data_IF_621552240729
#
_entry.id   IF_621552240729
#
_cell.length_a   1.000
_cell.length_b   1.000
_cell.length_c   1.000
_cell.angle_alpha   90.00
_cell.angle_beta   90.00
_cell.angle_gamma   90.00
#
_symmetry.space_group_name_H-M   'P 1'
#
loop_
_entity.id
_entity.type
_entity.pdbx_description
1 polymer ?
#
# COMPACT_ATOMS: atom_id res chain seq x y z
N UNK A 1 0.03 3.82 -1.25
CA UNK A 1 -0.84 4.66 -2.35
C UNK A 1 -0.43 4.44 -3.72
N UNK A 2 0.81 4.56 -4.06
CA UNK A 2 1.39 4.15 -5.52
C UNK A 2 0.49 3.27 -5.99
N UNK A 3 0.51 2.03 -5.74
CA UNK A 3 0.15 0.53 -5.98
C UNK A 3 -1.12 1.04 -6.58
N UNK A 4 -2.60 1.40 -6.04
CA UNK A 4 -3.41 2.08 -6.18
C UNK A 4 -4.00 2.69 -7.16
N UNK A 5 -2.86 3.99 -7.35
CA UNK A 5 -2.53 4.66 -9.02
C UNK A 5 -2.32 3.86 -9.58
N UNK A 6 -1.40 2.80 -9.82
CA UNK A 6 -1.03 1.62 -10.91
C UNK A 6 -1.85 1.29 -11.64
N UNK A 7 -3.00 0.61 -10.50
CA UNK A 7 -4.48 0.22 -10.83
C UNK A 7 -4.87 0.44 -11.61
N UNK A 8 -5.27 2.05 -10.80
CA UNK A 8 -6.23 2.48 -11.89
C UNK A 8 -5.65 3.08 -12.97
N UNK A 9 -4.74 3.47 -13.14
CA UNK A 9 -3.69 3.45 -14.42
C UNK A 9 -3.84 2.45 -15.30
N UNK A 10 -3.99 1.04 -15.15
CA UNK A 10 -3.99 0.06 -15.65
C UNK A 10 -5.36 -0.22 -15.77
N UNK A 11 -6.58 0.41 -15.35
CA UNK A 11 -7.69 0.20 -15.82
C UNK A 11 -7.63 1.17 -16.69
N UNK A 12 -7.50 2.28 -16.94
CA UNK A 12 -7.44 3.39 -18.09
C UNK A 12 -6.78 3.08 -19.26
N UNK A 13 -5.97 2.78 -19.31
CA UNK A 13 -4.92 2.38 -20.30
C UNK A 13 -4.23 1.14 -19.98
N UNK A 14 -4.82 -0.26 -20.37
CA UNK A 14 -4.37 -1.73 -20.53
C UNK A 14 -3.68 -1.75 -20.86
N UNK A 15 -3.42 -1.42 -22.32
CA UNK A 15 -2.72 -1.22 -23.67
C UNK A 15 -0.96 -0.63 -23.63
N UNK A 16 -0.70 0.29 -22.26
CA UNK A 16 0.32 0.97 -22.07
C UNK A 16 0.99 0.18 -20.96
N UNK A 17 0.53 -0.80 -20.68
CA UNK A 17 1.28 -1.37 -19.53
C UNK A 17 2.05 -2.68 -20.16
N UNK A 18 3.17 -2.96 -20.17
CA UNK A 18 4.19 -3.70 -20.45
C UNK A 18 4.05 -4.89 -19.13
N UNK A 19 3.84 -4.57 -17.74
CA UNK A 19 3.92 -5.42 -17.05
C UNK A 19 3.46 -4.85 -15.58
N UNK A 20 3.49 -5.29 -14.47
CA UNK A 20 2.84 -4.33 -12.87
C UNK A 20 3.89 -4.84 -11.93
N UNK A 21 3.86 -4.52 -11.39
CA UNK A 21 4.54 -4.91 -9.46
C UNK A 21 3.79 -4.27 -8.53
N UNK A 22 3.43 -5.24 -7.76
CA UNK A 22 2.57 -4.57 -6.48
C UNK A 22 3.51 -4.89 -5.53
N UNK A 23 4.24 -3.78 -4.58
CA UNK A 23 4.74 -4.07 -3.31
C UNK A 23 3.73 -3.21 -2.57
N UNK A 24 3.60 -4.25 -1.10
CA UNK A 24 3.11 -4.05 0.18
C UNK A 24 1.43 -3.01 -0.33
N UNK A 25 0.88 -3.66 -1.34
CA UNK A 25 -0.68 -2.78 -1.77
C UNK A 25 -1.15 -3.76 -1.58
N UNK A 26 -2.75 -3.72 -2.02
CA UNK A 26 -3.74 -4.26 -2.00
C UNK A 26 -4.70 -3.65 -2.91
N UNK A 27 -5.54 -5.12 -3.86
CA UNK A 27 -6.38 -4.60 -4.99
C UNK A 27 -7.56 -3.45 -4.54
N UNK A 28 -7.62 -2.77 -5.86
CA UNK A 28 -8.20 -1.51 -5.49
C UNK A 28 -10.07 -1.95 -5.84
N UNK A 29 -10.13 -3.04 -6.30
CA UNK A 29 -11.29 -3.91 -6.57
C UNK A 29 -12.46 -3.87 -5.12
N UNK A 30 -13.38 -3.52 -5.42
CA UNK A 30 -14.18 -3.68 -4.20
C UNK A 30 -14.65 -4.85 -3.66
N UNK A 31 -15.07 -5.88 -4.12
CA UNK A 31 -14.48 -7.88 -3.72
C UNK A 31 -14.36 -7.69 -2.36
N UNK A 32 -13.23 -7.10 -2.80
CA UNK A 32 -12.02 -7.71 -1.46
C UNK A 32 -12.40 -6.71 -0.37
N UNK A 33 -12.96 -5.56 -0.26
CA UNK A 33 -13.08 -4.18 0.89
C UNK A 33 -14.32 -4.32 1.14
N UNK A 34 -14.90 -4.55 3.18
CA UNK A 34 -16.01 -4.33 3.23
C UNK A 34 -16.48 -3.17 3.24
N UNK A 35 -17.54 -2.48 3.53
CA UNK A 35 -18.79 -1.29 3.50
C UNK A 35 -18.28 -0.70 4.60
N UNK A 36 -17.56 -1.25 5.98
CA UNK A 36 -17.48 -0.77 6.67
C UNK A 36 -16.03 -0.51 6.97
N UNK A 37 -15.01 -1.49 6.20
CA UNK A 37 -13.79 -0.76 5.92
C UNK A 37 -13.48 0.55 4.96
N UNK A 38 -14.68 0.93 4.32
CA UNK A 38 -14.81 1.81 3.41
C UNK A 38 -15.08 2.70 4.13
N UNK A 39 -16.27 2.46 5.03
CA UNK A 39 -16.65 3.80 5.80
C UNK A 39 -15.70 4.70 6.28
N UNK A 40 -14.62 3.17 7.12
CA UNK A 40 -13.61 3.66 7.78
C UNK A 40 -12.65 4.82 7.64
N UNK A 41 -12.44 4.97 6.00
CA UNK A 41 -11.12 5.09 5.09
C UNK A 41 -11.44 6.04 5.15
N UNK A 42 -13.32 6.64 4.52
CA UNK A 42 -13.60 8.20 4.34
C UNK A 42 -13.66 8.89 6.00
N UNK A 43 -13.13 8.10 6.88
CA UNK A 43 -13.21 9.05 8.38
C UNK A 43 -12.03 9.10 8.61
N UNK A 44 -10.58 8.94 8.53
CA UNK A 44 -9.12 9.01 8.69
C UNK A 44 -9.01 10.13 8.64
N UNK A 45 -9.50 11.27 8.34
CA UNK A 45 -8.72 12.76 8.83
C UNK A 45 -8.66 13.16 10.06
N UNK A 46 -10.35 12.78 10.90
CA UNK A 46 -10.35 13.73 12.25
C UNK A 46 -9.83 12.36 13.05
N UNK A 47 -9.23 11.21 12.71
CA UNK A 47 -8.15 10.17 13.49
C UNK A 47 -6.72 10.73 13.88
N UNK A 48 -6.05 11.26 12.66
CA UNK A 48 -5.04 11.53 12.24
C UNK A 48 -5.00 12.86 12.95
N UNK A 49 -6.27 13.74 12.96
CA UNK A 49 -5.92 15.09 13.57
C UNK A 49 -5.86 15.10 14.85
N UNK A 50 -6.95 14.25 15.95
CA UNK A 50 -7.03 13.98 17.24
C UNK A 50 -5.85 13.00 18.10
N UNK A 51 -5.10 12.51 16.96
CA UNK A 51 -4.21 11.51 17.79
C UNK A 51 -3.03 11.74 17.97
N UNK A 52 -2.38 12.28 19.53
CA UNK A 52 -1.47 12.31 19.77
C UNK A 52 -0.17 12.15 19.00
N UNK A 53 0.50 13.50 18.60
CA UNK A 53 1.39 13.46 17.70
C UNK A 53 2.58 12.32 17.89
N UNK A 54 2.87 12.66 18.91
CA UNK A 54 4.52 11.98 19.84
C UNK A 54 4.03 9.89 19.69
N UNK A 55 2.78 9.90 20.08
CA UNK A 55 2.04 8.38 19.35
C UNK A 55 1.86 8.43 17.94
N UNK A 56 1.50 9.37 17.32
CA UNK A 56 0.98 8.75 16.10
C UNK A 56 2.86 8.48 15.08
N UNK A 57 3.39 9.44 15.27
CA UNK A 57 5.00 9.13 15.11
C UNK A 57 5.71 7.56 15.61
N UNK A 58 5.14 7.07 16.82
CA UNK A 58 5.90 5.95 17.08
C UNK A 58 5.46 4.93 16.72
N UNK A 59 3.81 4.85 16.43
CA UNK A 59 2.96 3.82 16.02
C UNK A 59 3.02 3.61 14.45
N UNK A 60 3.04 5.15 13.48
CA UNK A 60 3.65 4.71 12.03
C UNK A 60 4.91 4.59 11.57
N UNK A 61 5.61 4.79 12.46
CA UNK A 61 6.87 4.16 12.26
C UNK A 61 7.14 2.71 12.36
N UNK A 62 6.44 2.40 13.66
CA UNK A 62 6.77 0.72 14.09
C UNK A 62 5.31 -0.25 13.26
N UNK A 63 4.37 0.71 12.66
CA UNK A 63 3.60 0.00 12.03
C UNK A 63 3.83 -0.77 10.53
N UNK A 64 4.85 0.28 9.83
CA UNK A 64 4.80 0.22 8.42
C UNK A 64 6.49 -0.42 8.47
N UNK A 65 7.63 -0.26 9.10
CA UNK A 65 8.52 -0.60 8.78
C UNK A 65 9.22 -1.63 9.74
N UNK A 66 10.07 -2.36 9.71
CA UNK A 66 10.98 -3.37 11.04
C UNK A 66 11.88 -3.51 10.73
N UNK A 67 12.52 -2.75 9.77
CA UNK A 67 14.16 -2.46 9.63
C UNK A 67 14.10 -0.82 10.73
N UNK A 68 15.19 -0.52 10.99
CA UNK A 68 16.26 0.55 11.75
C UNK A 68 15.62 1.41 10.03
N UNK A 69 16.79 1.19 9.51
CA UNK A 69 16.48 2.04 8.10
C UNK A 69 15.41 2.81 8.22
N UNK A 70 14.01 1.63 7.25
CA UNK A 70 12.83 2.04 7.01
C UNK A 70 12.40 2.92 8.35
N UNK A 71 12.11 2.52 9.24
CA UNK A 71 11.62 2.75 10.57
C UNK A 71 12.01 4.58 10.91
N UNK A 72 13.28 5.08 10.68
CA UNK A 72 14.18 6.02 10.55
C UNK A 72 13.76 7.13 8.75
N UNK A 73 13.46 6.34 7.88
CA UNK A 73 13.42 7.38 6.52
C UNK A 73 11.54 7.38 6.89
N UNK A 74 10.97 7.02 7.69
CA UNK A 74 9.47 6.89 8.02
C UNK A 74 9.27 8.04 9.24
N UNK A 75 10.34 8.03 10.06
CA UNK A 75 9.69 9.00 10.94
C UNK A 75 10.43 10.45 9.87
N UNK A 76 11.70 10.64 9.21
CA UNK A 76 12.16 11.83 8.72
C UNK A 76 10.78 12.14 7.66
N UNK A 77 10.21 11.38 7.47
CA UNK A 77 9.30 12.05 6.55
C UNK A 77 7.98 12.31 7.60
N UNK A 78 7.61 11.74 8.38
CA UNK A 78 6.90 12.71 9.21
C UNK A 78 6.93 13.82 10.29
N UNK A 79 8.26 13.78 10.36
CA UNK A 79 8.76 15.00 10.98
C UNK A 79 8.53 16.13 10.25
N UNK A 80 8.79 16.24 9.05
CA UNK A 80 8.26 17.19 7.87
C UNK A 80 6.80 17.91 8.50
N UNK A 81 5.74 17.34 9.18
CA UNK A 81 4.45 17.87 9.65
C UNK A 81 4.76 18.50 11.24
N UNK A 82 5.71 18.17 11.78
CA UNK A 82 6.13 18.23 13.20
C UNK A 82 5.32 20.23 13.32
N UNK A 83 4.69 20.23 14.00
CA UNK A 83 4.25 21.63 14.32
C UNK A 83 2.44 21.79 13.72
N UNK A 84 2.67 21.14 12.17
CA UNK A 84 1.43 20.89 11.68
C UNK A 84 1.09 19.33 11.28
N UNK A 85 0.18 19.09 12.01
CA UNK A 85 -0.49 17.89 12.26
C UNK A 85 -1.52 18.00 11.81
N UNK A 86 -2.17 19.24 11.28
CA UNK A 86 -3.41 19.05 10.78
C UNK A 86 -3.32 19.17 9.19
N UNK A 87 -2.27 19.93 8.85
CA UNK A 87 -1.90 19.23 7.08
C UNK A 87 -1.65 17.46 7.05
N UNK A 88 -1.09 16.67 7.96
CA UNK A 88 -0.66 15.58 7.81
C UNK A 88 -2.12 14.99 7.59
N UNK A 89 -2.42 15.48 8.85
CA UNK A 89 -4.17 14.70 8.61
C UNK A 89 -5.03 14.98 7.56
N UNK A 90 -4.51 16.06 6.87
CA UNK A 90 -5.50 16.14 5.49
C UNK A 90 -5.18 15.49 4.38
N UNK A 91 -3.92 15.43 4.49
CA UNK A 91 -3.11 14.89 3.35
C UNK A 91 -3.12 13.71 3.56
N UNK A 92 -3.10 12.80 4.62
CA UNK A 92 -3.40 11.42 4.90
C UNK A 92 -5.14 11.09 4.75
N UNK A 93 -5.88 11.94 5.24
CA UNK A 93 -7.19 11.70 5.38
C UNK A 93 -7.57 11.67 3.54
N UNK A 94 -7.66 12.77 2.88
CA UNK A 94 -7.60 12.57 1.69
C UNK A 94 -7.26 11.96 1.10
N UNK A 95 -5.65 11.14 0.95
CA UNK A 95 -5.53 9.99 0.31
C UNK A 95 -6.39 8.43 0.60
N UNK A 96 -7.03 8.56 2.06
CA UNK A 96 -8.07 7.72 2.38
C UNK A 96 -9.22 7.30 1.39
N UNK A 97 -9.47 9.26 1.55
CA UNK A 97 -10.96 9.13 1.25
C UNK A 97 -11.11 8.98 -0.42
N UNK A 98 -9.92 9.38 -0.87
CA UNK A 98 -9.95 9.12 -2.69
C UNK A 98 -9.77 7.25 -2.82
N UNK A 99 -9.04 6.76 -1.93
CA UNK A 99 -9.22 5.51 -2.21
C UNK A 99 -10.45 4.83 -2.02
N UNK A 100 -11.36 5.12 -0.86
CA UNK A 100 -12.54 4.59 -0.27
C UNK A 100 -13.14 4.51 -1.98
N UNK A 101 -13.54 6.24 -2.51
CA UNK A 101 -14.35 6.37 -3.53
C UNK A 101 -13.74 6.04 -4.90
N UNK A 102 -13.09 5.82 -4.97
CA UNK A 102 -12.63 4.71 -6.07
C UNK A 102 -12.51 3.29 -5.40
N UNK A 103 -12.65 2.92 -4.38
CA UNK A 103 -13.43 1.60 -4.24
C UNK A 103 -14.66 1.53 -4.39
N UNK A 104 -15.81 2.31 -4.07
CA UNK A 104 -16.97 2.25 -4.75
C UNK A 104 -17.59 2.28 -5.99
N UNK A 105 -16.44 3.17 -7.04
CA UNK A 105 -16.82 2.99 -8.36
C UNK A 105 -16.90 1.78 -8.87
N UNK A 106 -16.60 0.72 -8.46
CA UNK A 106 -17.08 -0.59 -7.95
C UNK A 106 -16.34 -1.32 -9.88
N UNK A 107 -15.28 -0.95 -10.22
CA UNK A 107 -14.38 -1.14 -11.33
C UNK A 107 -14.09 -2.39 -11.80
N UNK A 108 -13.68 -3.10 -12.66
CA UNK A 108 -13.00 -4.32 -12.67
C UNK A 108 -11.45 -4.17 -11.90
N UNK A 109 -10.87 -3.01 -12.49
CA UNK A 109 -9.41 -2.78 -12.09
C UNK A 109 -8.32 -3.95 -12.41
N UNK A 110 -8.79 -4.24 -13.58
CA UNK A 110 -8.29 -5.94 -14.11
C UNK A 110 -6.59 -5.74 -14.11
N UNK A 111 -5.84 -6.19 -14.03
CA UNK A 111 -4.08 -6.16 -14.68
C UNK A 111 -4.02 -7.16 -15.48
N UNK A 112 -4.24 -6.72 -17.02
CA UNK A 112 -3.94 -7.54 -18.21
C UNK A 112 -2.53 -7.94 -18.63
N UNK A 113 -1.70 -7.23 -18.31
CA UNK A 113 -0.17 -7.75 -18.25
C UNK A 113 0.22 -8.45 -17.25
N UNK A 114 1.39 -9.06 -17.73
CA UNK A 114 2.02 -9.81 -16.46
C UNK A 114 2.45 -9.58 -15.15
N UNK A 115 2.38 -9.68 -14.11
CA UNK A 115 2.15 -9.10 -12.98
C UNK A 115 3.06 -9.81 -11.83
N UNK A 116 3.15 -8.88 -10.80
CA UNK A 116 4.06 -9.84 -9.62
C UNK A 116 3.57 -9.06 -8.47
N UNK A 117 3.10 -9.52 -7.34
CA UNK A 117 2.49 -8.95 -6.49
C UNK A 117 3.95 -8.84 -5.33
N UNK A 118 4.31 -8.84 -4.47
CA UNK A 118 5.57 -8.64 -3.36
C UNK A 118 4.73 -7.95 -2.09
N UNK A 119 4.89 -8.57 -0.89
CA UNK A 119 4.06 -7.94 0.34
C UNK A 119 5.09 -8.59 1.39
N UNK A 120 5.40 -7.94 2.68
CA UNK A 120 5.87 -8.18 3.30
C UNK A 120 4.94 -8.76 4.77
N UNK A 121 5.44 -10.46 5.07
CA UNK A 121 4.74 -10.97 6.07
C UNK A 121 4.71 -10.49 7.27
N UNK A 122 5.31 -9.35 7.36
CA UNK A 122 5.19 -8.83 8.98
C UNK A 122 4.12 -7.49 8.55
N UNK A 123 3.41 -7.77 7.28
CA UNK A 123 3.00 -5.90 6.98
C UNK A 123 1.48 -5.91 8.04
N UNK A 124 1.98 -4.93 8.92
CA UNK A 124 0.62 -4.61 9.97
C UNK A 124 -0.21 -3.12 9.14
N UNK A 125 0.04 -3.15 7.80
CA UNK A 125 -0.97 -1.72 7.40
C UNK A 125 -2.44 -2.61 7.11
N UNK A 126 -3.38 -2.11 7.84
CA UNK A 126 -4.49 -2.42 8.05
C UNK A 126 -4.81 -3.73 7.42
N UNK A 127 -5.00 -4.48 6.50
CA UNK A 127 -5.65 -6.47 6.24
C UNK A 127 -4.35 -6.60 4.93
N UNK A 128 -3.28 -5.64 4.90
CA UNK A 128 -2.45 -5.86 3.18
C UNK A 128 -2.35 -7.80 3.02
N UNK A 129 -1.89 -8.01 4.15
CA UNK A 129 -1.35 -9.90 4.13
C UNK A 129 -2.72 -10.31 3.44
N UNK A 130 -3.83 -10.28 3.75
CA UNK A 130 -5.31 -10.72 3.93
C UNK A 130 -5.84 -10.49 2.17
N UNK A 131 -5.56 -9.04 2.02
CA UNK A 131 -5.73 -9.03 0.70
C UNK A 131 -5.39 -9.34 -0.24
N UNK A 132 -3.70 -9.88 -0.04
CA UNK A 132 -2.60 -9.71 -0.88
C UNK A 132 -3.00 -11.50 -1.82
N UNK A 133 -3.04 -12.13 -0.07
CA UNK A 133 -3.52 -13.75 -0.07
C UNK A 133 -4.90 -14.03 -0.85
N UNK A 134 -6.37 -13.58 -0.89
CA UNK A 134 -7.18 -13.42 -1.57
C UNK A 134 -6.94 -12.45 -3.15
N UNK A 135 -6.06 -12.08 -3.41
CA UNK A 135 -5.67 -11.38 -4.50
C UNK A 135 -4.87 -12.46 -5.29
N UNK A 136 -3.78 -13.02 -5.05
CA UNK A 136 -2.99 -14.36 -5.74
C UNK A 136 -4.22 -15.45 -5.81
N UNK A 137 -5.00 -15.80 -4.75
CA UNK A 137 -5.75 -16.79 -5.07
C UNK A 137 -6.77 -16.58 -5.90
N UNK A 138 -7.35 -15.59 -6.24
CA UNK A 138 -8.58 -14.99 -7.11
C UNK A 138 -8.11 -15.06 -8.58
N UNK A 139 -7.07 -14.46 -8.74
CA UNK A 139 -6.19 -14.07 -10.01
C UNK A 139 -5.00 -15.27 -10.49
N UNK A 140 -4.50 -15.82 -10.00
CA UNK A 140 -3.31 -16.38 -9.85
C UNK A 140 -1.71 -15.52 -10.37
N UNK A 141 -2.13 -14.50 -9.93
CA UNK A 141 -1.14 -13.73 -10.28
C UNK A 141 0.10 -13.93 -8.98
N UNK A 142 1.48 -14.03 -9.51
CA UNK A 142 2.55 -14.58 -8.32
C UNK A 142 2.42 -13.91 -7.30
N UNK A 143 2.73 -14.40 -6.53
CA UNK A 143 3.20 -12.99 -4.71
C UNK A 143 4.55 -13.89 -4.47
N UNK A 144 5.28 -12.92 -4.04
CA UNK A 144 6.41 -13.12 -2.99
C UNK A 144 6.35 -12.71 -2.01
N UNK A 145 6.74 -13.21 -0.73
CA UNK A 145 6.42 -12.81 0.65
C UNK A 145 8.08 -12.75 0.61
N UNK A 146 8.03 -11.15 1.43
CA UNK A 146 9.33 -10.99 1.93
C UNK A 146 9.58 -10.84 3.17
N UNK A 147 10.41 -12.20 3.82
CA UNK A 147 10.21 -12.72 4.91
C UNK A 147 10.76 -11.24 6.37
N UNK A 148 10.43 -10.99 6.91
CA UNK A 148 10.72 -10.35 7.81
C UNK A 148 10.50 -8.88 7.86
N UNK A 149 10.06 -8.29 6.71
CA UNK A 149 9.65 -7.12 6.48
C UNK A 149 8.09 -6.37 6.72
N UNK A 150 7.95 -5.12 6.65
CA UNK A 150 6.93 -4.58 7.16
C UNK A 150 6.00 -4.30 5.96
N UNK A 151 5.25 -3.41 6.05
CA UNK A 151 4.52 -2.79 5.14
C UNK A 151 5.27 -1.73 3.84
N UNK A 152 6.51 -1.27 4.57
CA UNK A 152 7.62 -0.78 3.71
C UNK A 152 8.93 -1.28 3.37
N UNK A 153 8.27 -2.98 2.73
CA UNK A 153 9.57 -3.80 2.52
C UNK A 153 10.40 -3.61 1.42
N UNK A 154 10.13 -2.63 0.07
CA UNK A 154 11.48 -1.94 -0.41
C UNK A 154 12.37 -1.28 0.48
N UNK A 155 12.01 -0.95 1.26
CA UNK A 155 12.80 -0.49 2.62
C UNK A 155 13.62 -1.18 4.16
N UNK A 156 12.83 -2.25 3.67
CA UNK A 156 13.40 -3.53 5.12
C UNK A 156 14.34 -4.41 4.62
N UNK A 157 14.06 -4.69 3.08
CA UNK A 157 15.10 -6.01 2.32
C UNK A 157 15.12 -5.14 0.80
N UNK A 158 15.66 -4.09 0.70
CA UNK A 158 15.86 -3.56 -0.99
C UNK A 158 16.28 -4.59 -1.51
N UNK A 159 17.49 -5.16 -1.19
CA UNK A 159 18.12 -6.01 -2.01
C UNK A 159 17.34 -7.05 -2.34
N UNK A 160 16.55 -7.91 -1.89
CA UNK A 160 15.86 -9.00 -2.13
C UNK A 160 14.68 -8.17 -2.98
N UNK A 161 13.94 -7.13 -3.04
CA UNK A 161 12.85 -6.34 -3.71
C UNK A 161 13.71 -6.35 -5.11
N UNK A 162 14.80 -5.38 -5.09
CA UNK A 162 15.62 -5.50 -5.94
C UNK A 162 15.37 -6.13 -7.35
N UNK A 163 16.13 -7.86 -6.99
CA UNK A 163 16.16 -9.01 -7.20
C UNK A 163 14.85 -9.63 -7.92
N UNK A 164 13.95 -9.08 -7.04
CA UNK A 164 12.68 -9.82 -7.67
C UNK A 164 12.75 -9.57 -8.61
N UNK A 165 12.29 -7.54 -8.74
CA UNK A 165 11.82 -6.83 -9.96
C UNK A 165 12.85 -6.87 -11.01
N UNK A 166 14.21 -7.04 -10.83
CA UNK A 166 14.98 -7.28 -12.06
C UNK A 166 14.62 -8.66 -12.52
N UNK A 167 14.44 -9.97 -11.72
CA UNK A 167 14.55 -11.37 -12.39
C UNK A 167 12.71 -11.05 -13.15
N UNK A 168 11.90 -10.65 -12.85
CA UNK A 168 10.39 -10.16 -13.41
C UNK A 168 10.39 -9.31 -14.39
N UNK A 169 11.35 -8.54 -14.69
CA UNK A 169 11.63 -7.16 -15.69
C UNK A 169 12.33 -8.69 -16.96
N UNK A 170 13.16 -9.83 -16.42
CA UNK A 170 13.89 -10.23 -17.88
C UNK A 170 13.25 -11.27 -17.94
N UNK A 171 11.85 -11.76 -17.65
CA UNK A 171 10.57 -12.13 -17.71
C UNK A 171 9.37 -12.26 -18.98
N UNK A 172 9.58 -10.38 -19.09
CA UNK A 172 8.93 -10.04 -20.11
C UNK A 172 8.98 -9.31 -21.05
#
# INVERSE_FOLDING_TARGET
MGGYVGQAYAEQFPEKLKGFVSIDSAPLQRRYVTSAEIWMLKRMEPVYYYYPWKSLLKSGTKGVATSEYGRKLMLDMMMEYDGDQGRYAKLSGHGFRILAEAMEKNLPYEIKCPALLICGDHDRAGSCIRYNKAWHKNTGIPLEWIKGAGHNSNTDEPEKINKLIENYLLQI
#
